data_IF_169137519628
#
_entry.id   IF_169137519628
#
_cell.length_a   1.000
_cell.length_b   1.000
_cell.length_c   1.000
_cell.angle_alpha   90.00
_cell.angle_beta   90.00
_cell.angle_gamma   90.00
#
_symmetry.space_group_name_H-M   'P 1'
#
loop_
_entity.id
_entity.type
_entity.pdbx_description
1 polymer ?
#
# COMPACT_ATOMS: atom_id res chain seq x y z
N UNK A 1 -8.49 12.87 -9.57
CA UNK A 1 -8.69 14.25 -8.95
C UNK A 1 -8.64 14.23 -7.51
N UNK A 2 -7.90 14.94 -6.51
CA UNK A 2 -7.97 14.49 -5.19
C UNK A 2 -9.19 15.56 -4.72
N UNK A 3 -9.62 15.26 -3.96
CA UNK A 3 -11.05 16.55 -3.72
C UNK A 3 -10.52 17.22 -2.47
N UNK A 4 -10.13 16.70 -1.55
CA UNK A 4 -9.60 17.43 -0.21
C UNK A 4 -8.12 17.33 -0.24
N UNK A 5 -7.30 18.35 -0.91
CA UNK A 5 -5.71 18.58 -1.08
C UNK A 5 -5.46 18.89 0.50
N UNK A 6 -6.04 19.21 1.22
CA UNK A 6 -5.77 19.23 2.87
C UNK A 6 -5.50 18.01 3.48
N UNK A 7 -6.60 17.37 3.91
CA UNK A 7 -6.53 15.94 3.76
C UNK A 7 -5.39 15.35 3.18
N UNK A 8 -4.91 15.03 2.25
CA UNK A 8 -4.22 14.84 1.34
C UNK A 8 -2.49 15.15 2.08
N UNK A 9 -2.51 15.87 1.90
CA UNK A 9 -1.36 16.79 2.25
C UNK A 9 -0.79 16.44 3.74
N UNK A 10 -2.14 16.02 4.73
CA UNK A 10 -1.53 15.74 6.30
C UNK A 10 -1.52 14.48 5.96
N UNK A 11 -1.63 13.32 5.07
CA UNK A 11 -1.68 11.94 5.35
C UNK A 11 -0.03 11.86 4.16
N UNK A 12 0.26 12.57 3.52
CA UNK A 12 1.47 12.88 3.36
C UNK A 12 2.38 13.07 4.67
N UNK A 13 2.22 14.01 4.89
CA UNK A 13 2.87 14.75 6.19
C UNK A 13 3.41 13.80 7.64
N UNK A 14 2.13 12.90 7.62
CA UNK A 14 2.24 12.13 8.64
C UNK A 14 2.56 10.51 8.10
N UNK A 15 3.33 10.29 6.81
CA UNK A 15 3.52 9.11 6.18
C UNK A 15 5.17 9.49 6.07
N UNK A 16 5.58 10.64 6.24
CA UNK A 16 6.81 10.76 6.23
C UNK A 16 7.88 9.94 7.03
N UNK A 17 7.34 10.20 8.64
CA UNK A 17 8.72 9.02 9.14
C UNK A 17 8.56 7.77 8.87
N UNK A 18 7.97 7.46 8.21
CA UNK A 18 7.64 6.15 7.81
C UNK A 18 8.71 5.64 6.60
N UNK A 19 8.50 6.54 5.75
CA UNK A 19 9.23 6.59 4.28
C UNK A 19 10.71 6.93 4.68
N UNK A 20 11.33 7.83 5.92
CA UNK A 20 12.33 8.35 6.10
C UNK A 20 13.08 6.96 6.74
N UNK A 21 12.23 6.16 7.51
CA UNK A 21 12.68 5.29 8.60
C UNK A 21 12.64 3.80 7.44
N UNK A 22 12.59 4.21 6.12
CA UNK A 22 12.96 3.17 5.14
C UNK A 22 11.75 2.09 5.27
N UNK A 23 10.78 2.50 5.48
CA UNK A 23 9.26 1.77 5.07
C UNK A 23 8.75 2.02 3.76
N UNK A 24 8.20 1.14 3.28
CA UNK A 24 7.27 1.62 1.46
C UNK A 24 5.88 1.93 2.26
N UNK A 25 5.38 3.21 2.10
CA UNK A 25 4.39 3.49 2.04
C UNK A 25 3.67 3.80 0.86
N UNK A 26 2.23 3.18 1.21
CA UNK A 26 1.11 3.42 0.55
C UNK A 26 0.01 3.78 0.56
N UNK A 27 -1.07 4.30 0.08
CA UNK A 27 -2.28 5.08 0.62
C UNK A 27 -3.67 4.71 0.09
N UNK A 28 -4.52 4.38 1.36
CA UNK A 28 -5.71 3.41 1.36
C UNK A 28 -6.56 4.16 1.04
N UNK A 29 -7.74 4.24 0.25
CA UNK A 29 -8.94 4.98 0.59
C UNK A 29 -10.28 3.80 0.66
N UNK A 30 -10.57 4.72 2.00
CA UNK A 30 -11.86 3.75 2.54
C UNK A 30 -12.97 3.46 1.65
N UNK A 31 -13.57 2.44 1.39
CA UNK A 31 -14.42 2.05 -0.04
C UNK A 31 -15.48 2.06 0.52
N UNK A 32 -16.29 2.57 -0.47
CA UNK A 32 -17.67 2.65 0.18
C UNK A 32 -19.08 1.59 -0.77
N UNK A 33 -18.29 0.95 -2.10
CA UNK A 33 -18.85 0.03 -2.71
C UNK A 33 -17.82 -0.95 -3.10
N UNK A 34 -18.64 -2.09 -3.28
CA UNK A 34 -17.65 -3.45 -4.29
C UNK A 34 -17.04 -3.03 -5.64
N UNK A 35 -16.00 -2.35 -5.56
CA UNK A 35 -15.08 -1.69 -7.34
C UNK A 35 -14.18 -2.77 -7.60
N UNK A 36 -14.76 -3.68 -8.90
CA UNK A 36 -13.79 -4.57 -8.87
C UNK A 36 -12.58 -4.31 -9.85
N UNK A 37 -12.55 -3.35 -10.34
CA UNK A 37 -12.04 -2.19 -11.07
C UNK A 37 -10.61 -1.69 -10.62
N UNK A 38 -10.62 -1.83 -8.86
CA UNK A 38 -9.20 -1.28 -8.11
C UNK A 38 -8.65 -2.78 -7.15
N UNK A 39 -7.49 -2.29 -7.08
CA UNK A 39 -6.72 -2.95 -6.41
C UNK A 39 -7.07 -2.99 -4.60
N UNK A 40 -6.84 -3.68 -3.63
CA UNK A 40 -7.47 -3.87 -2.77
C UNK A 40 -6.57 -4.07 -1.35
N UNK A 41 -6.38 -3.89 -0.88
CA UNK A 41 -4.95 -3.41 0.49
C UNK A 41 -5.49 -4.26 1.80
N UNK A 42 -5.23 -4.86 2.66
CA UNK A 42 -5.78 -5.70 3.68
C UNK A 42 -4.43 -5.13 4.54
N UNK A 43 -5.19 -4.67 5.79
CA UNK A 43 -4.60 -4.03 6.51
C UNK A 43 -3.86 -4.89 8.21
N UNK A 44 -3.01 -5.24 8.25
CA UNK A 44 -2.71 -5.65 9.29
C UNK A 44 -1.90 -4.97 10.46
N UNK A 45 -1.08 -5.30 11.42
CA UNK A 45 -1.20 -4.63 12.84
C UNK A 45 -0.79 -3.40 12.50
N UNK A 46 -1.15 -2.73 13.86
CA UNK A 46 -0.26 -1.08 14.02
C UNK A 46 0.27 -1.38 13.84
N UNK A 47 1.52 -0.73 12.85
CA UNK A 47 2.52 0.55 12.62
C UNK A 47 3.20 1.04 13.74
N UNK A 48 4.29 0.67 14.85
CA UNK A 48 4.45 1.30 15.51
C UNK A 48 5.07 2.67 15.35
N UNK A 49 4.36 3.95 15.33
CA UNK A 49 5.15 5.01 15.19
C UNK A 49 4.73 5.95 16.33
N UNK A 50 5.70 7.05 16.11
CA UNK A 50 5.32 7.91 17.36
C UNK A 50 4.84 9.43 17.36
N UNK A 51 3.33 9.59 16.39
CA UNK A 51 2.40 10.23 16.28
C UNK A 51 0.86 9.77 16.20
N UNK A 52 0.26 10.94 16.51
CA UNK A 52 -1.14 11.15 16.68
C UNK A 52 -2.01 10.06 15.67
N UNK A 53 -1.02 9.64 14.70
CA UNK A 53 -1.93 8.57 13.80
C UNK A 53 -1.36 7.66 13.18
N UNK A 54 -2.62 6.58 13.61
CA UNK A 54 -2.25 5.27 12.98
C UNK A 54 -2.02 5.12 11.99
N UNK A 55 -0.58 4.12 11.35
CA UNK A 55 -0.25 3.32 10.26
C UNK A 55 -0.48 2.13 10.17
N UNK A 56 -1.04 1.27 9.28
CA UNK A 56 -0.99 0.22 9.17
C UNK A 56 0.01 -0.52 8.86
N UNK A 57 0.80 -1.72 9.12
CA UNK A 57 1.61 -3.04 8.26
C UNK A 57 0.42 -3.51 6.90
N UNK A 58 1.18 -3.60 5.79
CA UNK A 58 -0.05 -4.29 4.66
C UNK A 58 0.08 -5.42 5.08
N UNK A 59 -0.86 -6.00 5.06
CA UNK A 59 -1.33 -7.67 5.56
C UNK A 59 -1.24 -8.54 3.55
N UNK A 60 -1.35 -7.82 3.02
CA UNK A 60 -1.90 -8.19 1.65
C UNK A 60 -2.30 -7.23 0.72
N UNK A 61 -2.02 -7.51 -0.88
CA UNK A 61 -2.28 -6.89 -2.07
C UNK A 61 -3.18 -7.26 -2.85
N UNK A 62 -4.38 -7.04 -3.34
CA UNK A 62 -4.94 -8.33 -3.78
C UNK A 62 -5.57 -7.00 -4.94
N UNK A 63 -5.28 -7.45 -6.57
CA UNK A 63 -5.82 -6.65 -7.61
C UNK A 63 -6.98 -7.38 -8.33
N UNK A 64 -7.84 -6.43 -8.36
CA UNK A 64 -9.09 -6.79 -9.25
C UNK A 64 -9.61 -7.81 -8.64
N UNK A 65 -10.60 -8.07 -7.52
CA UNK A 65 -11.16 -8.89 -7.19
C UNK A 65 -12.02 -9.33 -7.83
N UNK A 66 -12.69 -10.15 -8.30
CA UNK A 66 -14.25 -10.72 -8.70
C UNK A 66 -15.26 -9.43 -8.01
N UNK A 67 -16.78 -9.71 -7.96
CA UNK A 67 -17.80 -9.36 -7.00
C UNK A 67 -18.01 -9.43 -5.72
N UNK A 68 -17.99 -10.81 -5.26
CA UNK A 68 -18.51 -11.08 -4.42
C UNK A 68 -16.81 -11.57 -3.11
N UNK A 69 -16.23 -11.56 -3.57
CA UNK A 69 -14.56 -10.72 -2.85
C UNK A 69 -14.90 -9.84 -2.62
N UNK A 70 -15.05 -8.51 -3.44
CA UNK A 70 -15.08 -6.77 -3.12
C UNK A 70 -16.27 -7.54 -1.85
N UNK A 71 -17.34 -7.39 -2.03
CA UNK A 71 -18.49 -7.30 -1.02
C UNK A 71 -17.84 -8.22 0.51
N UNK A 72 -17.01 -9.30 0.38
CA UNK A 72 -16.12 -9.04 1.54
C UNK A 72 -15.79 -8.42 2.29
N UNK A 73 -14.71 -7.96 1.14
CA UNK A 73 -13.79 -6.94 1.40
C UNK A 73 -14.30 -5.76 1.89
N UNK A 74 -15.50 -5.00 1.59
CA UNK A 74 -16.09 -3.77 2.03
C UNK A 74 -16.86 -3.99 3.48
N UNK A 75 -16.95 -5.25 3.42
CA UNK A 75 -18.47 -5.90 4.67
C UNK A 75 -17.18 -6.02 6.07
N UNK A 76 -15.93 -6.29 5.86
CA UNK A 76 -15.20 -6.89 6.76
C UNK A 76 -14.63 -5.26 7.32
N UNK A 77 -14.80 -4.19 6.42
CA UNK A 77 -13.55 -3.12 6.82
C UNK A 77 -12.41 -3.03 7.23
N UNK A 78 -11.84 -4.27 7.37
CA UNK A 78 -10.33 -4.55 6.59
C UNK A 78 -9.29 -4.32 5.55
N UNK A 79 -10.30 -3.87 4.38
CA UNK A 79 -9.61 -3.60 3.58
C UNK A 79 -9.61 -1.92 3.02
N UNK A 80 -8.71 -1.64 2.44
CA UNK A 80 -9.26 -0.19 1.24
C UNK A 80 -8.39 -0.77 -0.15
N UNK A 81 -8.99 0.22 -0.48
CA UNK A 81 -8.70 0.36 -2.67
C UNK A 81 -7.19 1.09 -1.82
N UNK A 82 -6.31 0.49 -3.04
CA UNK A 82 -5.34 1.11 -3.39
C UNK A 82 -5.14 2.42 -4.26
N UNK A 83 -5.33 3.41 -3.69
CA UNK A 83 -4.78 4.56 -4.36
C UNK A 83 -3.91 5.02 -5.80
N UNK A 84 -3.09 4.23 -5.67
CA UNK A 84 -1.81 3.81 -6.45
C UNK A 84 -0.59 4.62 -6.58
N UNK A 85 -0.66 5.61 -4.79
CA UNK A 85 0.27 6.22 -4.82
C UNK A 85 1.27 5.56 -3.72
N UNK A 86 2.08 6.07 -3.77
CA UNK A 86 3.35 5.33 -3.21
C UNK A 86 4.20 6.47 -2.23
N UNK A 87 5.06 6.54 -1.18
CA UNK A 87 5.97 7.07 -1.05
C UNK A 87 7.15 6.34 0.05
N UNK A 88 8.48 6.85 -0.73
CA UNK A 88 9.53 5.92 -0.24
C UNK A 88 10.30 7.21 -0.91
N UNK A 89 11.54 6.81 0.15
CA UNK A 89 13.00 7.39 -0.12
C UNK A 89 13.33 6.75 -1.51
N UNK A 90 14.14 7.90 -2.65
CA UNK A 90 14.59 7.14 -3.96
C UNK A 90 15.53 6.75 -3.72
N UNK A 91 16.52 7.19 -2.90
CA UNK A 91 17.69 5.79 -2.68
C UNK A 91 17.48 4.18 -2.61
N UNK A 92 16.34 4.33 -1.48
CA UNK A 92 15.63 2.68 -1.55
C UNK A 92 15.09 2.46 -2.23
N UNK A 93 14.32 2.75 -2.99
CA UNK A 93 14.03 2.24 -4.07
C UNK A 93 14.68 1.95 -4.94
N UNK A 94 15.92 1.93 -5.64
CA UNK A 94 16.68 1.78 -6.62
C UNK A 94 17.29 1.13 -5.94
N UNK A 95 18.07 0.69 -4.68
CA UNK A 95 17.99 -0.60 -3.93
C UNK A 95 17.13 -1.44 -4.37
N UNK A 96 16.25 -1.53 -3.80
CA UNK A 96 14.63 -2.64 -4.16
C UNK A 96 14.96 -3.45 -5.36
N UNK A 97 15.03 -1.85 -6.37
CA UNK A 97 14.98 -2.45 -7.60
C UNK A 97 16.16 -3.38 -8.67
N UNK A 98 17.22 -3.17 -7.65
CA UNK A 98 18.17 -3.65 -7.95
C UNK A 98 18.57 -5.49 -6.91
N UNK A 99 17.73 -5.27 -6.23
CA UNK A 99 17.85 -6.50 -5.55
C UNK A 99 16.35 -7.70 -6.71
N UNK A 100 15.39 -7.20 -7.11
CA UNK A 100 14.14 -7.43 -7.76
C UNK A 100 14.91 -8.19 -9.09
N UNK A 101 15.65 -7.17 -9.47
CA UNK A 101 16.15 -7.21 -10.84
C UNK A 101 17.46 -8.25 -10.91
N UNK A 102 17.81 -8.80 -9.59
CA UNK A 102 19.10 -9.62 -9.39
C UNK A 102 18.21 -11.09 -9.48
N UNK A 103 17.49 -10.95 -8.53
CA UNK A 103 17.04 -12.17 -8.38
C UNK A 103 16.46 -13.09 -9.54
N UNK A 104 15.53 -11.53 -10.62
CA UNK A 104 15.21 -12.27 -11.93
C UNK A 104 15.90 -12.98 -13.21
N UNK A 105 17.96 -11.99 -13.02
CA UNK A 105 18.68 -12.81 -13.26
C UNK A 105 19.56 -13.89 -12.91
N UNK A 106 18.77 -14.50 -12.30
CA UNK A 106 19.73 -15.69 -11.98
C UNK A 106 19.06 -17.10 -12.40
N UNK A 107 19.91 -17.61 -13.61
CA UNK A 107 19.84 -18.64 -14.62
C UNK A 107 18.52 -20.33 -14.26
N UNK A 108 17.65 -20.49 -14.71
CA UNK A 108 16.66 -21.02 -14.42
C UNK A 108 17.40 -22.31 -14.44
N UNK A 109 18.14 -23.14 -13.63
CA UNK A 109 18.44 -24.55 -13.54
C UNK A 109 17.54 -25.29 -14.39
N UNK A 110 18.00 -25.93 -15.95
CA UNK A 110 17.63 -26.67 -16.70
C UNK A 110 18.36 -28.33 -15.88
N UNK A 111 16.13 -28.85 -14.89
CA UNK A 111 16.73 -30.05 -14.98
C UNK A 111 16.51 -31.23 -16.35
#
# INVERSE_FOLDING_TARGET
MIADEDAFRAAVRNAMPYAEAGKLVTFGIVPDLPETGYGYIRRGEVSAGEQDMVAFEVAQFVEKPNLETAQAYVASGEYYWNSGMFLFRAGRYLEELKNIARISSMPVKKR
#
